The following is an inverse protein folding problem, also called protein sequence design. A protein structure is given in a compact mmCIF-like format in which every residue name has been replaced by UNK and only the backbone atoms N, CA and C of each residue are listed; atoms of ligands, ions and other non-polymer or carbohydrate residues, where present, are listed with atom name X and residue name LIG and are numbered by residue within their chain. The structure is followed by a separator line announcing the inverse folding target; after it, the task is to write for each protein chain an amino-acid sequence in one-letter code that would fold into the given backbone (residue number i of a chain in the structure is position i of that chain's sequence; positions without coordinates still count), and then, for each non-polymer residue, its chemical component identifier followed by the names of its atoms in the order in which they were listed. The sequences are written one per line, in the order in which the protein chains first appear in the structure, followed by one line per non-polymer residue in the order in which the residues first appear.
data_IF_603856877112
#
_entry.id   IF_603856877112
#
_cell.length_a   1.000
_cell.length_b   1.000
_cell.length_c   1.000
_cell.angle_alpha   90.00
_cell.angle_beta   90.00
_cell.angle_gamma   90.00
#
_symmetry.space_group_name_H-M   'P 1'
#
loop_
_entity.id
_entity.type
_entity.pdbx_description
1 polymer ?
#
# COMPACT_ATOMS: atom_id res chain seq x y z
N UNK A 1 12.30 -28.22 13.11
CA UNK A 1 12.27 -27.29 11.48
C UNK A 1 13.12 -25.92 12.60
N UNK A 2 13.02 -25.20 13.52
CA UNK A 2 13.56 -24.41 13.77
C UNK A 2 15.77 -24.51 13.74
N UNK A 3 16.59 -26.03 14.15
CA UNK A 3 18.07 -25.83 13.95
C UNK A 3 17.74 -26.08 12.08
N UNK A 4 16.96 -26.38 11.63
CA UNK A 4 17.45 -27.00 9.69
C UNK A 4 17.24 -24.91 9.42
N UNK A 5 16.27 -23.91 10.02
CA UNK A 5 16.33 -22.44 9.27
C UNK A 5 17.43 -21.69 10.43
N UNK A 6 18.17 -22.75 11.28
CA UNK A 6 19.33 -21.44 11.43
C UNK A 6 20.17 -20.99 11.04
N UNK A 7 20.77 -21.49 9.44
CA UNK A 7 21.53 -20.86 8.73
C UNK A 7 21.23 -19.81 7.78
N UNK A 8 19.84 -20.17 7.53
CA UNK A 8 19.10 -18.93 6.80
C UNK A 8 19.33 -17.82 7.40
N UNK A 9 18.62 -17.93 8.62
CA UNK A 9 18.16 -16.76 9.99
C UNK A 9 19.31 -15.91 9.90
N UNK A 10 20.69 -16.63 10.13
CA UNK A 10 21.91 -16.02 10.77
C UNK A 10 22.28 -15.51 8.87
N UNK A 11 22.01 -15.71 8.37
CA UNK A 11 22.63 -15.15 6.61
C UNK A 11 21.64 -14.06 6.65
N UNK A 12 20.25 -14.11 7.05
CA UNK A 12 19.70 -13.04 6.86
C UNK A 12 19.85 -11.80 7.41
N UNK A 13 19.87 -12.31 8.83
CA UNK A 13 19.90 -11.05 10.16
C UNK A 13 21.91 -10.40 9.26
N UNK A 14 22.32 -10.93 8.82
CA UNK A 14 24.09 -10.61 8.37
C UNK A 14 23.51 -9.59 7.46
N UNK A 15 23.23 -10.26 6.07
CA UNK A 15 22.92 -9.14 5.29
C UNK A 15 22.08 -8.06 5.95
N UNK A 16 21.17 -7.73 6.34
CA UNK A 16 20.57 -6.58 6.96
C UNK A 16 21.49 -5.98 7.55
N UNK A 17 22.49 -6.65 8.46
CA UNK A 17 22.92 -5.80 9.31
C UNK A 17 24.09 -4.84 8.42
N UNK A 18 24.74 -5.82 7.87
CA UNK A 18 25.80 -5.20 6.92
C UNK A 18 24.92 -4.07 5.77
N UNK A 19 23.70 -4.49 5.11
CA UNK A 19 23.39 -3.73 4.91
C UNK A 19 22.56 -1.97 5.61
N UNK A 20 22.54 -1.91 6.82
CA UNK A 20 21.93 -1.24 8.04
C UNK A 20 23.30 -0.06 7.73
N UNK A 21 24.47 -1.03 8.53
CA UNK A 21 26.08 -0.60 8.50
C UNK A 21 26.28 0.41 7.81
N UNK A 22 26.45 -0.20 6.19
CA UNK A 22 26.17 0.76 5.15
C UNK A 22 25.55 2.23 5.03
N UNK A 23 24.24 2.18 5.56
CA UNK A 23 23.38 2.83 5.50
C UNK A 23 24.02 3.99 6.22
N UNK A 24 23.90 3.67 7.35
CA UNK A 24 24.86 4.03 8.50
C UNK A 24 25.70 5.04 8.43
N UNK A 25 26.93 4.50 7.48
CA UNK A 25 28.36 5.02 7.01
C UNK A 25 28.08 6.23 6.31
N UNK A 26 26.83 6.00 5.24
CA UNK A 26 26.78 7.09 4.57
C UNK A 26 25.89 7.96 4.91
N UNK A 27 25.09 8.04 6.03
CA UNK A 27 24.34 8.90 6.71
C UNK A 27 25.15 9.96 7.65
N UNK A 28 26.17 8.90 8.13
CA UNK A 28 27.20 9.81 9.05
C UNK A 28 27.77 10.66 8.38
N UNK A 29 28.62 10.25 6.91
CA UNK A 29 29.36 11.32 6.21
C UNK A 29 28.60 12.22 5.72
N UNK A 30 27.75 11.74 5.34
CA UNK A 30 26.85 13.38 4.66
C UNK A 30 26.75 14.21 5.70
N UNK A 31 26.30 13.71 7.46
CA UNK A 31 25.76 14.57 8.36
C UNK A 31 27.07 15.50 8.64
N UNK A 32 28.76 14.71 8.58
CA UNK A 32 29.42 15.61 8.58
C UNK A 32 29.83 16.44 7.40
N UNK A 33 29.61 16.52 6.35
CA UNK A 33 29.86 17.21 5.42
C UNK A 33 28.55 18.87 5.73
N UNK A 34 27.06 18.50 5.81
CA UNK A 34 26.38 19.16 6.49
C UNK A 34 27.02 20.23 7.61
N UNK A 35 27.49 19.51 8.43
CA UNK A 35 27.99 20.15 9.41
C UNK A 35 29.35 21.17 9.43
N UNK A 36 30.04 20.64 8.30
CA UNK A 36 31.41 21.29 7.77
C UNK A 36 30.78 22.58 7.21
N UNK A 37 29.44 22.47 6.41
CA UNK A 37 29.23 24.30 5.70
C UNK A 37 28.47 24.66 6.64
N UNK A 38 27.71 24.12 7.62
CA UNK A 38 27.47 25.16 8.95
C UNK A 38 28.34 25.91 9.54
N UNK A 39 29.63 25.04 9.56
CA UNK A 39 30.70 26.07 10.60
C UNK A 39 31.23 26.97 9.63
N UNK A 40 30.96 26.56 8.22
CA UNK A 40 32.09 27.56 7.18
C UNK A 40 31.10 28.68 7.05
N UNK A 41 29.99 29.03 7.08
CA UNK A 41 28.68 29.71 7.12
C UNK A 41 28.99 30.56 8.60
N UNK A 42 29.41 30.03 9.45
CA UNK A 42 29.22 30.39 10.90
C UNK A 42 27.46 30.02 11.38
N UNK A 43 26.99 29.01 11.30
CA UNK A 43 25.58 28.81 11.52
C UNK A 43 25.94 27.49 12.54
N UNK A 44 25.17 27.37 13.32
CA UNK A 44 25.10 26.14 14.69
C UNK A 44 23.62 25.51 14.71
N UNK A 45 22.80 25.60 13.57
CA UNK A 45 21.29 24.79 13.80
C UNK A 45 21.59 24.09 11.97
N UNK A 46 21.60 22.72 12.29
CA UNK A 46 21.21 21.78 10.87
C UNK A 46 19.72 22.02 11.04
N UNK A 47 19.43 22.89 9.33
CA UNK A 47 17.92 22.91 9.10
C UNK A 47 16.67 21.50 9.15
N UNK A 48 15.50 21.44 8.64
CA UNK A 48 14.77 20.67 9.35
C UNK A 48 14.74 19.94 7.73
N UNK A 49 15.31 20.38 6.36
CA UNK A 49 14.68 20.14 5.29
C UNK A 49 16.19 18.73 4.83
N UNK A 50 17.54 19.36 5.30
CA UNK A 50 18.90 18.81 5.12
C UNK A 50 18.32 17.31 6.79
N UNK A 51 17.99 17.45 7.85
CA UNK A 51 17.80 15.72 8.87
C UNK A 51 16.21 15.36 8.03
N UNK A 52 15.47 16.48 7.44
CA UNK A 52 14.75 15.04 6.51
C UNK A 52 14.81 14.30 5.41
N UNK A 53 16.12 14.51 4.90
CA UNK A 53 17.04 14.28 3.63
C UNK A 53 17.79 12.65 4.25
N UNK A 54 18.20 12.94 5.37
CA UNK A 54 18.86 12.59 5.84
C UNK A 54 17.87 11.01 6.29
N UNK A 55 16.93 11.44 6.79
CA UNK A 55 16.19 10.45 7.59
C UNK A 55 14.97 9.70 5.94
N UNK A 56 14.56 10.10 4.87
CA UNK A 56 13.97 9.80 3.95
C UNK A 56 14.75 9.41 3.17
N UNK A 57 15.69 9.64 2.43
CA UNK A 57 16.36 9.07 1.35
C UNK A 57 17.30 7.97 2.06
N UNK A 58 17.80 7.91 2.95
CA UNK A 58 18.91 7.18 3.70
C UNK A 58 18.67 6.50 4.81
N UNK A 59 17.36 6.73 5.32
CA UNK A 59 16.98 6.11 6.62
C UNK A 59 17.88 6.32 7.38
N UNK A 60 18.17 7.67 7.76
CA UNK A 60 19.15 7.94 8.92
C UNK A 60 18.49 8.84 9.93
N UNK A 61 17.99 7.75 11.44
CA UNK A 61 17.03 7.74 12.21
C UNK A 61 17.36 9.55 12.76
N UNK A 62 16.29 10.31 12.91
CA UNK A 62 16.23 11.50 13.49
C UNK A 62 16.88 11.55 14.94
N UNK A 63 16.83 11.08 15.66
CA UNK A 63 17.61 10.99 17.16
C UNK A 63 18.86 11.01 16.99
N UNK A 64 19.41 10.13 16.14
CA UNK A 64 20.96 10.18 15.68
C UNK A 64 21.46 11.35 15.19
N UNK A 65 20.51 11.80 14.47
CA UNK A 65 20.96 12.92 13.53
C UNK A 65 21.30 13.82 15.23
N UNK A 66 20.40 14.09 16.02
CA UNK A 66 20.44 15.12 17.16
C UNK A 66 21.49 14.78 17.74
N UNK A 67 21.81 13.49 18.11
CA UNK A 67 22.96 12.96 19.01
C UNK A 67 24.11 13.46 18.78
N UNK A 68 24.62 13.15 17.50
CA UNK A 68 26.22 13.84 16.66
C UNK A 68 25.75 15.15 16.65
N UNK A 69 24.78 15.80 16.32
CA UNK A 69 24.31 17.38 16.13
C UNK A 69 25.02 18.44 17.39
N UNK A 70 24.91 17.59 18.26
CA UNK A 70 24.70 17.88 19.91
C UNK A 70 25.75 17.73 20.65
N UNK A 71 26.93 16.34 20.22
CA UNK A 71 28.10 16.01 20.51
C UNK A 71 29.25 16.66 20.20
N UNK A 72 28.34 17.67 18.20
CA UNK A 72 29.57 18.09 18.11
C UNK A 72 29.05 20.11 18.16
N UNK A 73 28.47 20.41 19.25
CA UNK A 73 27.71 22.44 19.11
C UNK A 73 26.93 22.30 18.69
N UNK A 74 26.79 21.55 17.72
CA UNK A 74 25.28 22.07 16.92
C UNK A 74 23.87 21.53 17.56
N UNK A 75 22.88 22.21 16.91
CA UNK A 75 21.36 21.83 16.92
C UNK A 75 20.51 21.50 15.96
N UNK A 76 19.41 20.64 15.85
CA UNK A 76 18.97 20.10 14.87
C UNK A 76 17.26 21.08 15.03
N UNK A 77 16.72 21.57 13.68
CA UNK A 77 15.43 22.19 13.70
C UNK A 77 14.30 21.19 13.71
N UNK A 78 13.96 20.47 14.45
CA UNK A 78 12.80 19.43 14.73
C UNK A 78 11.60 19.89 14.46
N UNK A 79 11.36 21.45 14.23
CA UNK A 79 10.04 21.72 13.56
C UNK A 79 10.26 21.74 12.25
N UNK A 80 11.05 22.38 11.56
CA UNK A 80 11.21 22.15 10.13
C UNK A 80 11.04 20.30 9.27
N UNK A 81 11.86 19.42 10.42
CA UNK A 81 12.00 18.21 9.92
C UNK A 81 10.78 17.43 10.05
N UNK A 82 9.46 18.12 11.14
CA UNK A 82 8.25 17.96 11.47
C UNK A 82 7.06 18.40 10.44
N UNK A 83 7.33 19.19 9.54
CA UNK A 83 6.79 19.78 8.74
C UNK A 83 7.51 19.35 7.26
N UNK A 84 8.36 19.03 6.97
CA UNK A 84 8.78 18.07 5.23
C UNK A 84 8.03 16.88 5.85
N UNK A 85 8.02 16.07 7.25
CA UNK A 85 6.90 14.78 7.48
C UNK A 85 5.89 14.86 6.98
N UNK A 86 4.95 15.94 7.45
CA UNK A 86 4.04 16.12 6.96
C UNK A 86 3.34 16.38 5.56
N UNK A 87 4.90 16.89 4.99
CA UNK A 87 4.71 17.58 3.71
C UNK A 87 4.57 16.19 2.61
N UNK A 88 5.59 15.15 3.51
CA UNK A 88 5.66 13.72 2.56
C UNK A 88 4.14 12.77 3.27
N UNK A 89 3.54 12.73 3.92
CA UNK A 89 2.50 12.40 4.48
C UNK A 89 1.30 12.75 3.59
N UNK A 90 1.09 13.61 3.61
CA UNK A 90 0.37 14.44 2.73
C UNK A 90 0.57 14.15 1.00
N UNK A 91 1.37 13.88 0.39
CA UNK A 91 1.84 14.08 -1.00
C UNK A 91 1.51 12.00 -1.07
N UNK A 92 2.08 11.43 0.37
CA UNK A 92 1.85 9.60 -0.16
C UNK A 92 0.59 9.87 0.48
N UNK A 93 -0.58 10.60 0.72
CA UNK A 93 -2.06 10.19 1.10
C UNK A 93 -2.50 10.98 -0.19
N UNK A 94 -2.47 11.75 -0.89
CA UNK A 94 -2.61 12.17 -2.33
C UNK A 94 -2.46 11.75 -3.47
N UNK A 95 -1.00 10.42 -3.55
CA UNK A 95 -0.56 9.78 -4.16
C UNK A 95 -1.45 8.50 -4.12
N UNK A 96 -2.27 8.42 -2.82
CA UNK A 96 -3.09 7.38 -2.63
C UNK A 96 -4.53 7.76 -2.88
N UNK A 97 -4.66 9.15 -2.72
CA UNK A 97 -6.36 9.27 -3.24
C UNK A 97 -6.77 8.52 -4.20
N UNK A 98 -7.68 7.69 -4.07
CA UNK A 98 -8.91 6.92 -4.23
C UNK A 98 -10.17 7.54 -4.16
N UNK A 99 -10.78 8.42 -5.57
CA UNK A 99 -12.12 8.96 -5.72
C UNK A 99 -12.81 7.90 -5.79
N UNK A 100 -13.58 7.53 -4.45
CA UNK A 100 -14.79 6.56 -4.69
C UNK A 100 -15.83 7.41 -5.33
N UNK A 101 -16.71 7.11 -6.24
CA UNK A 101 -18.31 7.20 -6.46
C UNK A 101 -19.05 6.62 -5.84
N UNK A 102 -20.19 7.44 -5.98
CA UNK A 102 -21.31 6.63 -5.31
C UNK A 102 -21.60 5.09 -5.51
N UNK A 103 -22.38 4.56 -4.73
CA UNK A 103 -23.34 3.10 -5.20
C UNK A 103 -24.25 3.29 -5.93
N UNK A 104 -23.82 2.60 -6.83
CA UNK A 104 -25.00 2.61 -8.23
C UNK A 104 -26.12 1.41 -7.22
N UNK A 105 -27.06 1.17 -6.56
CA UNK A 105 -27.49 0.25 -6.60
C UNK A 105 -29.16 -0.30 -7.17
N UNK A 106 -28.65 -1.39 -7.81
CA UNK A 106 -29.38 -2.20 -8.62
C UNK A 106 -30.32 -3.17 -7.96
N UNK A 107 -30.08 -3.89 -7.16
CA UNK A 107 -31.27 -4.83 -6.27
C UNK A 107 -30.69 -4.74 -5.09
N UNK A 108 -31.50 -4.38 -4.01
CA UNK A 108 -31.17 -4.48 -2.60
C UNK A 108 -31.17 -6.00 -2.03
N UNK A 109 -30.22 -6.55 -1.53
CA UNK A 109 -29.45 -7.75 -0.54
C UNK A 109 -28.58 -8.09 0.05
N UNK A 110 -28.30 -9.08 0.84
CA UNK A 110 -26.93 -8.96 1.58
C UNK A 110 -26.27 -10.11 0.17
N UNK A 111 -24.90 -10.59 0.86
CA UNK A 111 -23.84 -10.73 -0.60
C UNK A 111 -23.17 -12.22 0.69
N UNK A 112 -23.73 -13.27 -0.20
CA UNK A 112 -23.48 -14.44 0.60
C UNK A 112 -21.83 -15.28 -0.09
N UNK A 113 -21.29 -15.75 0.72
CA UNK A 113 -19.65 -16.37 0.23
C UNK A 113 -20.03 -17.56 0.44
N UNK A 114 -19.64 -18.53 -0.84
CA UNK A 114 -19.93 -19.41 -1.09
C UNK A 114 -18.95 -20.68 -1.68
N UNK A 115 -17.17 -19.35 -1.05
CA UNK A 115 -16.05 -19.95 -2.02
C UNK A 115 -15.73 -21.11 -1.36
N UNK A 116 -15.90 -21.56 -0.15
CA UNK A 116 -15.56 -22.45 0.78
C UNK A 116 -16.28 -24.11 -0.01
N UNK A 117 -17.27 -24.20 -0.56
CA UNK A 117 -18.15 -25.35 -1.36
C UNK A 117 -17.77 -25.32 -2.50
N UNK A 118 -17.71 -24.02 -3.33
CA UNK A 118 -17.74 -23.73 -4.66
C UNK A 118 -16.63 -22.50 -5.62
N UNK A 119 -15.93 -22.71 -6.71
CA UNK A 119 -15.19 -22.32 -7.18
C UNK A 119 -15.66 -21.21 -8.59
N UNK A 120 -17.27 -21.99 -8.43
CA UNK A 120 -18.12 -21.36 -9.86
C UNK A 120 -19.16 -20.94 -9.11
N UNK A 121 -19.66 -19.91 -9.41
CA UNK A 121 -21.33 -20.28 -8.98
C UNK A 121 -22.29 -18.29 -9.59
N UNK A 122 -23.98 -18.76 -9.61
CA UNK A 122 -24.53 -18.14 -10.27
C UNK A 122 -24.84 -17.18 -9.04
N UNK A 123 -24.14 -15.72 -9.80
CA UNK A 123 -24.39 -14.46 -9.09
C UNK A 123 -25.50 -13.15 -10.12
N UNK A 124 -25.62 -12.68 -9.49
CA UNK A 124 -26.15 -11.20 -9.70
C UNK A 124 -25.22 -10.41 -9.24
N UNK A 125 -25.27 -9.32 -10.01
CA UNK A 125 -24.58 -7.50 -9.52
C UNK A 125 -25.72 -7.00 -8.59
N UNK A 126 -25.77 -6.90 -6.91
CA UNK A 126 -25.89 -5.58 -6.32
C UNK A 126 -25.74 -4.42 -6.41
N UNK A 127 -24.58 -4.05 -6.62
CA UNK A 127 -24.68 -3.17 -6.60
C UNK A 127 -23.20 -2.53 -7.09
N UNK A 128 -23.02 -1.12 -7.81
CA UNK A 128 -21.28 -0.92 -8.64
C UNK A 128 -20.79 0.36 -8.14
N UNK A 129 -19.83 1.11 -7.91
CA UNK A 129 -19.38 1.98 -8.28
C UNK A 129 -18.37 2.40 -8.60
N UNK A 130 -18.13 3.65 -9.53
CA UNK A 130 -17.02 4.24 -10.49
C UNK A 130 -15.59 4.23 -9.22
N UNK A 131 -14.60 4.08 -9.55
CA UNK A 131 -13.26 4.47 -8.65
C UNK A 131 -12.18 5.09 -9.88
N UNK A 132 -11.76 6.15 -8.93
CA UNK A 132 -10.70 6.50 -10.20
C UNK A 132 -9.63 6.69 -8.63
N UNK A 133 -8.47 6.42 -9.29
CA UNK A 133 -7.33 6.29 -9.03
C UNK A 133 -6.18 6.80 -9.41
N UNK A 134 -5.46 7.58 -9.35
CA UNK A 134 -4.95 8.88 -10.33
C UNK A 134 -5.51 9.01 -12.20
N UNK A 135 -4.57 8.55 -12.86
CA UNK A 135 -5.50 8.85 -14.35
C UNK A 135 -5.61 7.36 -14.85
N UNK A 136 -6.21 6.35 -13.63
CA UNK A 136 -7.00 4.94 -13.85
C UNK A 136 -8.27 5.23 -13.26
N UNK A 137 -9.49 4.36 -14.14
CA UNK A 137 -10.36 4.47 -13.74
C UNK A 137 -10.80 2.88 -13.76
N UNK A 138 -11.80 1.67 -12.76
CA UNK A 138 -12.19 0.99 -12.78
C UNK A 138 -13.34 1.02 -11.97
N UNK A 139 -14.18 -0.28 -11.64
CA UNK A 139 -15.53 -0.44 -11.10
C UNK A 139 -15.14 -1.33 -10.16
N UNK A 140 -16.29 -0.96 -8.65
CA UNK A 140 -16.28 -2.01 -7.86
C UNK A 140 -17.75 -2.76 -8.03
N UNK A 141 -17.24 -4.05 -7.66
CA UNK A 141 -19.14 -4.67 -7.81
C UNK A 141 -19.48 -5.58 -6.87
N UNK A 142 -20.37 -5.56 -5.79
CA UNK A 142 -20.98 -6.01 -5.13
C UNK A 142 -21.96 -7.51 -5.57
N UNK A 143 -21.71 -8.69 -5.55
CA UNK A 143 -22.50 -9.56 -6.10
C UNK A 143 -23.40 -10.20 -4.94
N UNK A 144 -24.77 -10.99 -5.13
CA UNK A 144 -25.41 -11.47 -3.84
C UNK A 144 -24.71 -13.05 -3.74
N UNK A 145 -24.23 -13.55 -4.42
CA UNK A 145 -23.56 -14.81 -4.10
C UNK A 145 -22.24 -14.70 -4.94
N UNK A 146 -21.04 -14.99 -4.58
CA UNK A 146 -19.95 -14.72 -4.65
C UNK A 146 -19.06 -16.23 -3.88
N UNK A 147 -17.84 -16.65 -4.88
CA UNK A 147 -16.98 -17.84 -4.68
C UNK A 147 -16.08 -17.12 -4.82
N UNK A 148 -15.39 -15.69 -4.67
CA UNK A 148 -14.14 -15.13 -4.92
C UNK A 148 -13.77 -14.70 -3.31
N UNK A 149 -12.71 -15.29 -2.32
CA UNK A 149 -12.26 -14.80 -1.41
C UNK A 149 -11.42 -13.33 -1.15
N UNK A 150 -11.69 -12.47 -1.27
CA UNK A 150 -11.88 -10.86 -0.74
C UNK A 150 -10.51 -11.04 0.12
N UNK A 151 -9.29 -10.48 -0.24
CA UNK A 151 -7.74 -9.80 1.15
C UNK A 151 -7.98 -9.33 2.03
N UNK A 152 -7.56 -10.23 2.84
CA UNK A 152 -7.60 -10.11 4.24
C UNK A 152 -6.50 -11.22 4.80
N UNK A 153 -5.69 -10.28 6.44
CA UNK A 153 -4.40 -10.77 6.84
C UNK A 153 -3.37 -10.95 6.16
N UNK A 154 -3.19 -10.38 4.88
CA UNK A 154 -1.82 -10.79 4.08
C UNK A 154 -2.25 -11.95 3.16
N UNK A 155 -3.96 -12.28 2.65
CA UNK A 155 -3.20 -12.95 2.12
C UNK A 155 -3.92 -12.65 0.35
N UNK A 156 -3.71 -13.00 -0.71
CA UNK A 156 -4.49 -11.92 -1.95
C UNK A 156 -5.46 -12.45 -2.34
N UNK A 157 -6.05 -11.83 -2.85
CA UNK A 157 -7.84 -12.03 -3.22
C UNK A 157 -7.51 -12.40 -4.35
N UNK A 158 -8.77 -13.25 -4.56
CA UNK A 158 -9.12 -14.18 -5.52
C UNK A 158 -8.96 -13.56 -6.77
N UNK A 159 -8.74 -14.07 -8.28
CA UNK A 159 -9.07 -13.15 -9.36
C UNK A 159 -10.18 -14.33 -10.09
N UNK A 160 -10.14 -14.05 -11.12
CA UNK A 160 -10.91 -14.72 -12.27
C UNK A 160 -12.16 -13.98 -13.12
N UNK A 161 -13.46 -14.87 -13.27
CA UNK A 161 -14.77 -14.18 -14.41
C UNK A 161 -15.58 -14.18 -14.05
N UNK A 162 -16.39 -13.17 -14.44
CA UNK A 162 -18.04 -13.08 -14.45
C UNK A 162 -18.58 -13.69 -16.34
N UNK A 163 -18.89 -14.35 -16.58
CA UNK A 163 -19.20 -15.04 -17.61
C UNK A 163 -20.75 -14.96 -17.63
N UNK A 164 -21.46 -14.22 -18.68
CA UNK A 164 -22.85 -14.43 -18.74
C UNK A 164 -23.36 -14.69 -20.46
N UNK A 165 -24.35 -14.77 -21.06
CA UNK A 165 -24.77 -15.40 -22.62
C UNK A 165 -23.60 -14.49 -23.59
N UNK A 166 -23.22 -13.43 -23.29
CA UNK A 166 -22.85 -12.50 -24.44
C UNK A 166 -21.63 -11.90 -24.13
N UNK A 167 -20.98 -11.78 -22.83
CA UNK A 167 -19.62 -11.51 -22.52
C UNK A 167 -18.93 -12.03 -21.59
N UNK A 168 -17.52 -12.03 -20.67
CA UNK A 168 -16.61 -12.29 -20.10
C UNK A 168 -15.93 -10.87 -19.09
N UNK A 169 -16.06 -10.50 -18.38
CA UNK A 169 -15.52 -9.91 -17.44
C UNK A 169 -14.60 -10.37 -16.12
N UNK A 170 -13.44 -9.93 -16.75
CA UNK A 170 -12.33 -10.34 -16.05
C UNK A 170 -12.33 -9.54 -14.65
N UNK A 171 -12.27 -10.16 -13.13
CA UNK A 171 -11.97 -9.67 -11.77
C UNK A 171 -10.75 -9.78 -11.56
N UNK A 172 -10.29 -8.63 -11.77
CA UNK A 172 -8.52 -7.89 -11.27
C UNK A 172 -7.88 -8.49 -9.95
N UNK A 173 -9.41 -8.78 -9.15
CA UNK A 173 -8.56 -8.28 -7.83
C UNK A 173 -10.10 -8.44 -6.96
N UNK A 174 -10.21 -9.06 -6.09
CA UNK A 174 -11.36 -8.94 -4.95
C UNK A 174 -10.66 -8.46 -3.56
N UNK A 175 -10.95 -7.54 -2.82
CA UNK A 175 -11.04 -7.15 -1.57
C UNK A 175 -12.32 -7.06 -0.81
N UNK A 176 -11.76 -7.17 0.45
CA UNK A 176 -12.89 -7.06 1.81
C UNK A 176 -13.39 -5.74 2.47
N UNK A 177 -14.22 -5.34 2.51
CA UNK A 177 -14.52 -3.95 2.66
C UNK A 177 -15.78 -4.67 3.62
N UNK A 178 -15.92 -4.25 4.67
CA UNK A 178 -17.01 -4.19 5.59
C UNK A 178 -18.04 -5.06 5.59
N UNK A 179 -17.05 -6.56 5.58
CA UNK A 179 -17.21 -7.65 5.74
C UNK A 179 -18.10 -8.56 4.33
N UNK A 180 -17.73 -7.56 3.37
CA UNK A 180 -17.88 -7.65 2.14
C UNK A 180 -17.20 -8.13 0.99
N UNK A 181 -16.96 -9.07 0.11
CA UNK A 181 -16.06 -8.88 -0.88
C UNK A 181 -16.67 -8.12 -2.17
N UNK A 182 -15.42 -7.41 -2.01
CA UNK A 182 -15.63 -6.52 -3.61
C UNK A 182 -14.62 -6.43 -4.67
N UNK A 183 -15.17 -6.62 -5.85
CA UNK A 183 -14.79 -7.38 -6.73
C UNK A 183 -14.52 -5.89 -7.58
N UNK A 184 -13.11 -6.08 -8.09
CA UNK A 184 -12.24 -5.03 -8.76
C UNK A 184 -12.25 -5.68 -10.34
N UNK A 185 -13.32 -4.81 -11.34
CA UNK A 185 -13.19 -4.81 -12.75
C UNK A 185 -12.45 -3.59 -13.35
N UNK A 186 -12.02 -4.09 -14.52
CA UNK A 186 -11.57 -2.57 -15.75
C UNK A 186 -12.66 -1.83 -16.31
N UNK A 187 -14.12 -2.50 -16.64
CA UNK A 187 -14.78 -2.30 -17.49
C UNK A 187 -16.50 -3.15 -16.50
N UNK A 188 -17.45 -2.16 -16.83
CA UNK A 188 -19.06 -2.59 -16.65
C UNK A 188 -19.18 -3.52 -17.62
N UNK A 189 -19.67 -4.67 -17.35
CA UNK A 189 -20.66 -5.15 -18.09
C UNK A 189 -21.68 -4.22 -19.07
N UNK A 190 -22.42 -4.69 -20.38
CA UNK A 190 -22.82 -4.01 -20.80
C UNK A 190 -24.14 -4.09 -20.65
N UNK A 191 -24.74 -5.14 -19.67
CA UNK A 191 -25.66 -5.22 -19.54
C UNK A 191 -25.60 -5.89 -17.90
N UNK A 192 -25.64 -4.75 -16.86
CA UNK A 192 -25.26 -5.11 -15.33
C UNK A 192 -26.33 -6.16 -14.83
N UNK A 193 -27.70 -5.93 -15.39
CA UNK A 193 -28.55 -6.85 -14.77
C UNK A 193 -28.60 -8.42 -15.21
N UNK A 194 -27.84 -8.64 -16.14
CA UNK A 194 -27.86 -10.38 -16.61
C UNK A 194 -27.62 -11.14 -15.34
N UNK A 195 -27.40 -12.17 -15.44
CA UNK A 195 -27.20 -13.42 -14.89
C UNK A 195 -25.84 -13.77 -15.29
N UNK A 196 -24.72 -13.83 -14.11
CA UNK A 196 -23.00 -14.28 -14.33
C UNK A 196 -23.58 -15.41 -13.63
N UNK A 197 -22.84 -16.18 -14.48
CA UNK A 197 -21.55 -17.25 -13.26
C UNK A 197 -20.41 -16.90 -13.26
N UNK A 198 -19.82 -16.62 -11.88
CA UNK A 198 -18.54 -16.49 -11.02
C UNK A 198 -17.57 -17.74 -11.19
N UNK A 199 -16.60 -17.47 -11.80
CA UNK A 199 -15.82 -17.97 -11.97
C UNK A 199 -14.43 -17.79 -11.24
N UNK A 200 -13.72 -18.55 -10.33
CA UNK A 200 -12.45 -18.36 -9.48
C UNK A 200 -11.58 -19.06 -10.62
N UNK A 201 -10.41 -18.58 -10.59
CA UNK A 201 -9.30 -18.53 -11.22
C UNK A 201 -8.25 -19.36 -10.28
N UNK A 202 -8.36 -20.93 -10.81
CA UNK A 202 -7.53 -22.15 -10.39
C UNK A 202 -5.81 -21.88 -9.72
N UNK A 203 -4.91 -21.43 -9.61
CA UNK A 203 -3.95 -21.85 -9.61
C UNK A 203 -3.26 -23.21 -9.02
#
# INVERSE_FOLDING_TARGET
ELPAQQELITRVMKEEEDSFLRTLEKGINLLNGDMDELKAHGETQLDGVSAFRLFDTYGFPLDLTELICRENGYTVDAAGFDEEMKKQKERARNAAAVENGDWEVLKEGDQNFVGYDYTEYECHILRYRKVTQKKNSFYELVLDNTPFYGEMGGQVGDKGVLVSENETIQVIDTKRENNQSIHIVKELPKDVNADFMACVDIE
#
